data_IF_878142622851
#
_entry.id   IF_878142622851
#
_cell.length_a   1.000
_cell.length_b   1.000
_cell.length_c   1.000
_cell.angle_alpha   90.00
_cell.angle_beta   90.00
_cell.angle_gamma   90.00
#
_symmetry.space_group_name_H-M   'P 1'
#
loop_
_entity.id
_entity.type
_entity.pdbx_description
1 polymer ?
#
# COMPACT_ATOMS: atom_id res chain seq x y z
N UNK A 1 28.07 -37.99 8.16
CA UNK A 1 27.95 -36.99 7.73
C UNK A 1 26.97 -36.17 8.58
N UNK A 2 27.96 -34.96 8.02
CA UNK A 2 27.27 -33.51 8.95
C UNK A 2 26.27 -33.02 7.86
N UNK A 3 25.35 -32.96 8.67
CA UNK A 3 24.11 -32.00 8.01
C UNK A 3 24.42 -30.42 8.29
N UNK A 4 24.16 -29.89 6.95
CA UNK A 4 24.41 -29.00 7.06
C UNK A 4 23.40 -27.92 7.34
N UNK A 5 23.08 -27.33 8.94
CA UNK A 5 21.83 -26.92 9.80
C UNK A 5 21.46 -25.21 8.77
N UNK A 6 20.79 -24.96 7.85
CA UNK A 6 20.69 -23.86 7.14
C UNK A 6 20.15 -22.98 7.88
N UNK A 7 21.02 -21.65 7.91
CA UNK A 7 20.24 -20.97 8.70
C UNK A 7 18.68 -20.38 8.71
N UNK A 8 17.66 -20.54 9.03
CA UNK A 8 16.52 -19.72 8.73
C UNK A 8 16.56 -18.56 9.10
N UNK A 9 16.31 -18.23 7.40
CA UNK A 9 16.69 -16.02 7.17
C UNK A 9 15.13 -16.02 7.66
N UNK A 10 15.17 -15.11 8.88
CA UNK A 10 13.86 -14.71 9.45
C UNK A 10 13.19 -13.73 8.30
N UNK A 11 12.18 -14.67 7.79
CA UNK A 11 10.99 -14.00 6.90
C UNK A 11 10.79 -11.95 7.76
N UNK A 12 11.65 -11.84 6.97
CA UNK A 12 11.54 -9.76 7.23
C UNK A 12 10.23 -9.60 7.08
N UNK A 13 9.29 -9.51 8.95
CA UNK A 13 8.38 -8.92 9.14
C UNK A 13 8.63 -7.29 8.64
N UNK A 14 7.97 -7.18 7.26
CA UNK A 14 8.45 -5.89 6.81
C UNK A 14 7.93 -4.49 7.51
N UNK A 15 8.64 -4.04 7.93
CA UNK A 15 7.81 -2.84 8.67
C UNK A 15 6.78 -2.40 7.56
N UNK A 16 5.79 -2.48 7.68
CA UNK A 16 5.34 -2.78 6.68
C UNK A 16 4.31 -0.86 6.60
N UNK A 17 4.77 -0.95 5.12
CA UNK A 17 3.81 0.48 4.82
C UNK A 17 2.48 -0.51 4.39
N UNK A 18 1.68 0.41 4.62
CA UNK A 18 0.05 -0.11 5.10
C UNK A 18 -0.21 -1.46 6.02
N UNK A 19 0.45 -1.41 7.22
CA UNK A 19 -0.34 -2.38 8.21
C UNK A 19 -1.41 -2.47 8.73
N UNK A 20 -1.60 -0.74 8.93
CA UNK A 20 -3.18 -0.52 8.92
C UNK A 20 -3.89 0.64 8.60
N UNK A 21 -4.97 0.73 8.15
CA UNK A 21 -5.63 1.43 7.53
C UNK A 21 -5.81 2.65 7.75
N UNK A 22 -4.79 3.67 6.66
CA UNK A 22 -5.08 5.01 6.63
C UNK A 22 -5.69 6.09 6.26
N UNK A 23 -6.28 5.29 5.23
CA UNK A 23 -7.51 5.65 4.53
C UNK A 23 -8.32 4.48 4.12
N UNK A 24 -9.51 4.64 3.76
CA UNK A 24 -10.61 3.78 3.48
C UNK A 24 -10.43 3.32 1.88
N UNK A 25 -10.06 4.54 0.94
CA UNK A 25 -9.82 4.49 -0.76
C UNK A 25 -9.32 5.23 -1.22
N UNK A 26 -8.82 4.45 -2.39
CA UNK A 26 -7.63 5.55 -3.17
C UNK A 26 -7.90 5.32 -4.36
N UNK A 27 -8.24 6.65 -4.88
CA UNK A 27 -8.47 6.48 -6.61
C UNK A 27 -7.48 7.01 -7.50
N UNK A 28 -6.99 6.71 -8.74
CA UNK A 28 -5.85 7.31 -9.12
C UNK A 28 -6.59 7.71 -10.73
N UNK A 29 -6.16 8.43 -11.39
CA UNK A 29 -6.89 9.37 -12.25
C UNK A 29 -8.18 10.43 -12.03
N UNK A 30 -8.98 10.51 -13.30
CA UNK A 30 -9.50 11.21 -13.78
C UNK A 30 -10.74 11.38 -14.64
N UNK A 31 -12.22 11.24 -14.19
CA UNK A 31 -13.20 10.29 -15.38
C UNK A 31 -13.11 8.97 -15.19
N UNK A 32 -13.91 8.77 -16.71
CA UNK A 32 -14.08 7.86 -17.18
C UNK A 32 -13.09 6.40 -17.22
N UNK A 33 -11.55 7.13 -16.68
CA UNK A 33 -10.19 6.28 -16.68
C UNK A 33 -10.16 5.61 -15.04
N UNK A 34 -10.91 6.79 -13.81
CA UNK A 34 -10.33 6.09 -12.28
C UNK A 34 -10.60 4.54 -12.06
N UNK A 35 -9.79 4.52 -11.42
CA UNK A 35 -8.88 3.49 -10.81
C UNK A 35 -9.73 3.64 -9.19
N UNK A 36 -10.26 2.88 -8.88
CA UNK A 36 -10.48 2.76 -7.25
C UNK A 36 -9.91 1.92 -6.42
N UNK A 37 -9.79 1.51 -5.48
CA UNK A 37 -9.16 0.76 -4.62
C UNK A 37 -9.41 1.23 -3.05
N UNK A 38 -9.95 0.03 -2.45
CA UNK A 38 -10.05 0.35 -0.94
C UNK A 38 -8.77 -0.03 0.00
N UNK A 39 -8.88 0.33 1.10
CA UNK A 39 -7.12 0.12 1.41
C UNK A 39 -6.76 -1.40 1.54
N UNK A 40 -7.60 -2.14 1.43
CA UNK A 40 -7.56 -3.67 1.24
C UNK A 40 -6.84 -4.08 0.20
N UNK A 41 -7.98 -4.20 -0.85
CA UNK A 41 -7.92 -4.07 -2.43
C UNK A 41 -6.24 -3.62 -2.83
N UNK A 42 -5.86 -2.50 -2.18
CA UNK A 42 -5.08 -1.52 -2.79
C UNK A 42 -3.72 -2.68 -2.07
N UNK A 43 -3.96 -2.80 -0.52
CA UNK A 43 -2.67 -3.76 -0.14
C UNK A 43 -2.52 -4.91 -0.30
N UNK A 44 -3.52 -5.65 -1.04
CA UNK A 44 -3.46 -7.33 -1.70
C UNK A 44 -3.06 -6.81 -3.46
N UNK A 45 -2.86 -5.73 -3.63
CA UNK A 45 -1.54 -5.38 -5.23
C UNK A 45 -0.55 -5.88 -4.64
N UNK A 46 0.55 -6.07 -5.94
CA UNK A 46 1.83 -6.29 -5.92
C UNK A 46 2.75 -4.84 -5.60
N UNK A 47 3.79 -5.33 -4.37
CA UNK A 47 4.15 -4.02 -4.50
C UNK A 47 4.60 -3.35 -5.17
N UNK A 48 4.97 -3.59 -6.80
CA UNK A 48 5.62 -3.25 -7.82
C UNK A 48 4.12 -2.65 -8.70
N UNK A 49 3.28 -2.95 -8.49
CA UNK A 49 1.99 -2.46 -8.99
C UNK A 49 1.41 -1.07 -8.19
N UNK A 50 1.82 -0.91 -6.59
CA UNK A 50 1.01 -0.60 -6.12
C UNK A 50 1.99 0.74 -6.11
N UNK A 51 3.89 0.78 -5.87
CA UNK A 51 4.14 1.94 -6.19
C UNK A 51 3.89 2.33 -8.08
N UNK A 52 3.84 1.63 -8.97
CA UNK A 52 3.87 1.65 -10.29
C UNK A 52 2.29 2.52 -10.29
N UNK A 53 1.39 2.53 -9.38
CA UNK A 53 0.35 3.39 -9.24
C UNK A 53 0.58 4.77 -8.54
N UNK A 54 1.63 4.35 -7.61
CA UNK A 54 1.62 5.86 -6.92
C UNK A 54 2.84 7.33 -7.08
N UNK A 55 3.34 6.27 -8.28
CA UNK A 55 3.79 7.06 -9.05
C UNK A 55 3.64 7.97 -10.52
N UNK A 56 2.75 7.34 -11.01
CA UNK A 56 2.23 7.30 -12.30
C UNK A 56 0.85 8.13 -12.41
N UNK A 57 0.05 7.96 -11.43
CA UNK A 57 -0.74 9.03 -10.96
C UNK A 57 -0.67 9.68 -10.32
N UNK A 58 -1.65 10.70 -9.90
CA UNK A 58 -1.55 11.43 -8.34
C UNK A 58 -2.92 10.99 -8.00
N UNK A 59 -2.65 10.34 -6.99
CA UNK A 59 -3.68 9.10 -6.21
C UNK A 59 -4.71 10.29 -5.46
N UNK A 60 -5.60 10.21 -5.58
CA UNK A 60 -6.79 11.06 -4.47
C UNK A 60 -6.97 10.22 -2.80
N UNK A 61 -6.32 10.06 -2.54
CA UNK A 61 -7.02 9.36 -1.13
C UNK A 61 -8.40 9.80 -0.37
N UNK A 62 -9.47 8.99 0.60
CA UNK A 62 -10.30 9.30 1.01
C UNK A 62 -10.29 8.33 2.44
N UNK A 63 -10.64 9.28 3.24
CA UNK A 63 -11.10 8.73 4.92
C UNK A 63 -12.48 9.14 5.04
N UNK A 64 -13.46 8.30 5.74
CA UNK A 64 -14.90 8.64 6.06
C UNK A 64 -15.43 9.48 4.98
N UNK A 65 -15.06 9.11 3.62
CA UNK A 65 -15.85 9.68 2.64
C UNK A 65 -15.20 11.19 2.23
N UNK A 66 -14.27 11.92 3.06
CA UNK A 66 -13.44 13.24 2.76
C UNK A 66 -12.42 12.65 2.07
N UNK A 67 -12.20 13.23 0.98
CA UNK A 67 -10.98 13.47 0.28
C UNK A 67 -9.40 14.31 1.47
N UNK A 68 -8.24 13.33 1.70
CA UNK A 68 -7.33 13.56 2.83
C UNK A 68 -5.87 13.98 1.94
N UNK A 69 -4.80 14.76 2.70
CA UNK A 69 -3.80 14.49 2.12
C UNK A 69 -2.85 13.73 1.65
N UNK A 70 -1.92 13.50 1.04
CA UNK A 70 -1.31 12.23 0.85
C UNK A 70 -0.20 12.10 1.90
N UNK A 71 0.35 12.68 1.84
CA UNK A 71 0.90 12.67 3.41
C UNK A 71 0.36 12.35 4.62
N UNK A 72 -1.29 12.54 4.90
CA UNK A 72 -2.07 12.02 5.76
C UNK A 72 -2.19 10.09 5.69
N UNK A 73 -2.03 10.06 4.34
CA UNK A 73 -2.65 8.59 3.96
C UNK A 73 -1.74 8.04 3.40
N UNK A 74 -0.31 8.16 3.73
CA UNK A 74 1.03 7.50 3.81
C UNK A 74 1.47 7.55 4.79
N UNK A 75 1.03 8.09 6.03
CA UNK A 75 1.91 8.08 7.63
C UNK A 75 2.15 6.75 7.96
N UNK A 76 3.02 6.65 8.10
CA UNK A 76 3.98 5.43 9.03
C UNK A 76 3.41 5.69 10.08
N UNK A 77 2.57 4.83 10.30
CA UNK A 77 2.02 4.56 12.20
C UNK A 77 3.13 3.40 12.33
N UNK A 78 4.04 3.51 12.92
CA UNK A 78 4.96 2.79 13.47
C UNK A 78 4.87 2.28 15.37
#
# INVERSE_FOLDING_TARGET
MMAATQPTIPKRSGAGFLESPTFDEVVFGDGEGEQRFSFDEFRELPLRRRVQLLLSKLPKFYLGGAEIPRAEAMRFNG
#
